data_IF_168508461161
#
_entry.id   IF_168508461161
#
_cell.length_a   1.000
_cell.length_b   1.000
_cell.length_c   1.000
_cell.angle_alpha   90.00
_cell.angle_beta   90.00
_cell.angle_gamma   90.00
#
_symmetry.space_group_name_H-M   'P 1'
#
loop_
_entity.id
_entity.type
_entity.pdbx_description
1 polymer ?
#
# COMPACT_ATOMS: atom_id res chain seq x y z
N UNK A 1 -0.99 5.26 20.39
CA UNK A 1 -1.88 4.73 19.23
C UNK A 1 -3.50 5.45 19.51
N UNK A 2 -4.07 6.51 19.32
CA UNK A 2 -5.36 6.52 19.44
C UNK A 2 -6.21 5.26 18.75
N UNK A 3 -6.73 3.73 19.18
CA UNK A 3 -8.01 3.35 18.47
C UNK A 3 -8.98 4.11 18.53
N UNK A 4 -9.47 3.78 17.00
CA UNK A 4 -10.26 4.63 16.39
C UNK A 4 -11.63 3.74 16.48
N UNK A 5 -12.35 4.22 17.57
CA UNK A 5 -13.74 3.73 17.75
C UNK A 5 -14.58 4.24 16.79
N UNK A 6 -15.23 3.01 15.90
CA UNK A 6 -16.38 2.81 15.02
C UNK A 6 -17.61 3.63 15.35
N UNK A 7 -18.28 3.86 14.85
CA UNK A 7 -19.91 4.45 15.15
C UNK A 7 -20.59 2.95 14.42
N UNK A 8 -21.86 3.17 14.88
CA UNK A 8 -23.15 2.04 14.32
C UNK A 8 -22.94 2.26 12.97
N UNK A 9 -23.13 3.33 12.56
CA UNK A 9 -23.16 3.66 10.63
C UNK A 9 -21.57 3.36 10.18
N UNK A 10 -20.70 3.48 10.82
CA UNK A 10 -19.52 3.52 10.21
C UNK A 10 -19.23 1.68 10.10
N UNK A 11 -19.61 0.99 10.75
CA UNK A 11 -19.52 -0.83 10.95
C UNK A 11 -20.40 -0.83 9.85
N UNK A 12 -21.93 -0.07 9.73
CA UNK A 12 -22.98 -0.70 8.86
C UNK A 12 -22.23 -0.29 7.47
N UNK A 13 -21.65 0.73 7.49
CA UNK A 13 -21.43 0.76 6.13
C UNK A 13 -19.84 -0.01 5.61
N UNK A 14 -19.47 -0.54 7.00
CA UNK A 14 -18.20 -1.67 6.35
C UNK A 14 -18.67 -2.88 5.93
N UNK A 15 -19.86 -3.45 6.54
CA UNK A 15 -20.13 -4.52 6.46
C UNK A 15 -21.58 -4.79 5.54
N UNK A 16 -21.94 -3.17 4.74
CA UNK A 16 -22.64 -3.07 3.63
C UNK A 16 -24.24 -3.73 4.07
N UNK A 17 -24.79 -3.69 5.37
CA UNK A 17 -25.81 -3.83 6.20
C UNK A 17 -26.53 -2.49 6.95
N UNK A 18 -27.61 -2.98 6.34
CA UNK A 18 -28.17 -1.73 7.80
C UNK A 18 -27.92 -1.61 8.74
N UNK A 19 -27.80 0.11 9.44
CA UNK A 19 -27.83 0.11 10.91
C UNK A 19 -28.60 -0.54 11.90
N UNK A 20 -30.29 -0.77 11.36
CA UNK A 20 -30.68 -1.51 12.43
C UNK A 20 -30.14 -3.62 12.61
N UNK A 21 -29.42 -3.62 11.59
CA UNK A 21 -29.07 -5.19 11.62
C UNK A 21 -27.43 -4.87 12.62
N UNK A 22 -26.69 -3.93 12.53
CA UNK A 22 -25.92 -3.84 13.42
C UNK A 22 -26.24 -3.83 15.32
N UNK A 23 -26.86 -2.87 15.22
CA UNK A 23 -27.45 -2.90 16.74
C UNK A 23 -28.53 -4.12 16.79
N UNK A 24 -29.24 -4.54 16.07
CA UNK A 24 -29.25 -6.31 16.22
C UNK A 24 -28.56 -7.23 17.17
N UNK A 25 -27.15 -7.06 16.30
CA UNK A 25 -26.16 -8.04 16.38
C UNK A 25 -25.58 -7.83 17.74
N UNK A 26 -25.79 -6.60 18.48
CA UNK A 26 -24.72 -6.12 19.44
C UNK A 26 -26.02 -6.57 20.38
N UNK A 27 -27.32 -6.03 20.54
CA UNK A 27 -28.25 -6.33 21.17
C UNK A 27 -28.51 -7.38 21.65
N UNK A 28 -27.85 -8.68 21.11
CA UNK A 28 -27.81 -10.10 20.93
C UNK A 28 -26.37 -10.28 21.40
N UNK A 29 -25.54 -9.77 21.62
CA UNK A 29 -24.03 -9.94 22.16
C UNK A 29 -23.21 -10.25 21.50
N UNK A 30 -23.91 -11.05 19.79
CA UNK A 30 -22.59 -11.49 18.76
C UNK A 30 -21.87 -10.43 18.62
N UNK A 31 -21.88 -9.04 18.31
CA UNK A 31 -21.06 -8.05 17.78
C UNK A 31 -20.91 -6.84 19.11
N UNK A 32 -19.77 -7.02 19.73
CA UNK A 32 -19.10 -6.27 21.05
C UNK A 32 -19.09 -5.01 21.09
N UNK A 33 -19.61 -4.28 21.76
CA UNK A 33 -19.93 -2.79 21.44
C UNK A 33 -19.17 -1.99 22.81
N UNK A 34 -18.88 -0.68 22.84
CA UNK A 34 -18.44 -0.03 23.81
C UNK A 34 -19.65 1.06 24.12
N UNK A 35 -20.28 1.34 25.03
CA UNK A 35 -21.26 2.56 24.96
C UNK A 35 -20.89 3.65 25.79
N UNK A 36 -20.51 4.74 25.01
CA UNK A 36 -20.44 5.84 25.71
C UNK A 36 -21.40 6.16 26.55
N UNK A 37 -21.22 7.53 27.37
CA UNK A 37 -22.13 7.87 28.56
C UNK A 37 -23.18 8.50 28.16
N UNK A 38 -23.44 8.82 26.24
CA UNK A 38 -24.90 9.54 25.95
C UNK A 38 -25.69 8.40 25.37
N UNK A 39 -25.25 6.80 25.39
CA UNK A 39 -25.49 5.89 24.83
C UNK A 39 -24.83 5.22 23.67
N UNK A 40 -24.39 5.97 22.92
CA UNK A 40 -23.94 6.19 21.46
C UNK A 40 -22.77 4.86 21.88
N UNK A 41 -23.61 3.37 20.78
CA UNK A 41 -22.24 2.06 20.41
C UNK A 41 -21.60 2.76 19.53
N UNK A 42 -20.49 2.05 20.20
CA UNK A 42 -18.74 2.62 19.45
C UNK A 42 -17.80 1.04 19.25
N UNK A 43 -17.88 0.91 18.15
CA UNK A 43 -16.87 -0.47 17.77
C UNK A 43 -15.36 -0.29 17.77
N UNK A 44 -14.81 -1.29 18.35
CA UNK A 44 -13.05 -1.53 17.91
C UNK A 44 -13.12 -2.58 16.63
N UNK A 45 -12.52 -1.90 16.22
CA UNK A 45 -12.17 -2.71 14.70
C UNK A 45 -11.88 -3.95 14.43
N UNK A 46 -11.10 -4.30 15.60
CA UNK A 46 -10.81 -5.98 16.13
C UNK A 46 -11.86 -6.41 16.49
N UNK A 47 -12.88 -6.23 17.14
CA UNK A 47 -14.02 -6.84 17.25
C UNK A 47 -14.88 -6.82 16.32
N UNK A 48 -14.88 -6.00 15.63
CA UNK A 48 -15.95 -6.16 14.17
C UNK A 48 -15.15 -7.66 12.99
N UNK A 49 -13.55 -7.10 13.46
CA UNK A 49 -13.05 -8.33 12.41
C UNK A 49 -13.67 -9.92 12.75
N UNK A 50 -13.32 -10.01 14.24
CA UNK A 50 -13.33 -11.43 14.91
C UNK A 50 -14.95 -11.61 15.08
N UNK A 51 -15.93 -10.74 14.83
CA UNK A 51 -17.55 -11.01 14.52
C UNK A 51 -17.62 -11.46 12.91
N UNK A 52 -16.71 -11.51 12.20
CA UNK A 52 -17.04 -11.36 10.91
C UNK A 52 -16.11 -12.70 10.76
N UNK A 53 -15.08 -12.73 11.42
CA UNK A 53 -13.98 -14.42 11.36
C UNK A 53 -15.46 -15.59 11.91
N UNK A 54 -15.41 -15.33 12.69
CA UNK A 54 -16.58 -15.86 13.76
C UNK A 54 -17.77 -16.60 12.73
N UNK A 55 -18.56 -15.74 12.01
CA UNK A 55 -20.00 -16.11 11.21
C UNK A 55 -19.53 -16.15 9.77
N UNK A 56 -18.15 -16.25 9.54
CA UNK A 56 -17.62 -16.63 8.04
C UNK A 56 -18.34 -15.29 7.09
N UNK A 57 -18.59 -14.00 7.48
CA UNK A 57 -18.83 -12.84 6.61
C UNK A 57 -17.88 -12.37 5.92
N UNK A 58 -18.15 -12.87 4.56
CA UNK A 58 -17.14 -12.46 3.48
C UNK A 58 -17.60 -10.89 3.18
N UNK A 59 -16.29 -9.82 3.18
CA UNK A 59 -16.56 -8.59 2.46
C UNK A 59 -15.94 -8.08 1.84
N UNK A 60 -14.73 -9.14 1.07
CA UNK A 60 -13.86 -9.03 -0.02
C UNK A 60 -14.59 -9.13 -1.02
N UNK A 61 -15.68 -9.69 -1.78
CA UNK A 61 -16.45 -9.56 -2.61
C UNK A 61 -17.32 -8.21 -2.97
N UNK A 62 -17.53 -7.18 -1.73
CA UNK A 62 -17.87 -6.29 -1.36
C UNK A 62 -17.17 -4.72 -1.54
N UNK A 63 -15.69 -4.61 -1.96
CA UNK A 63 -14.61 -3.90 -1.53
C UNK A 63 -14.33 -2.94 -3.12
N UNK A 64 -15.16 -3.02 -4.13
CA UNK A 64 -15.09 -2.56 -5.51
C UNK A 64 -16.24 -1.25 -5.47
N UNK A 65 -16.11 -0.01 -6.52
CA UNK A 65 -16.36 1.05 -5.58
C UNK A 65 -18.03 1.31 -5.84
N UNK A 66 -18.65 1.95 -4.70
CA UNK A 66 -19.40 3.03 -4.83
C UNK A 66 -18.70 4.45 -4.80
N UNK A 67 -18.71 4.88 -5.83
CA UNK A 67 -18.14 6.55 -6.63
C UNK A 67 -19.16 7.14 -5.32
N UNK A 68 -18.75 8.64 -4.97
CA UNK A 68 -18.83 9.30 -4.13
C UNK A 68 -18.65 9.61 -2.45
N UNK A 69 -18.42 10.47 -2.05
CA UNK A 69 -18.44 11.12 -0.81
C UNK A 69 -16.96 10.41 0.67
N UNK A 70 -16.53 10.89 0.21
CA UNK A 70 -15.26 11.60 1.39
C UNK A 70 -15.63 10.94 3.03
N UNK A 71 -14.74 9.88 3.75
CA UNK A 71 -14.49 9.26 4.50
C UNK A 71 -14.62 7.61 4.51
N UNK A 72 -14.16 7.16 3.18
CA UNK A 72 -14.36 5.96 3.37
C UNK A 72 -13.55 4.98 3.20
N UNK A 73 -12.03 6.19 3.02
CA UNK A 73 -10.51 5.07 2.77
C UNK A 73 -10.64 4.51 4.34
N UNK A 74 -10.98 4.87 5.24
CA UNK A 74 -10.45 4.96 6.53
C UNK A 74 -10.80 3.52 7.15
N UNK A 75 -11.97 3.12 6.79
CA UNK A 75 -12.76 1.81 7.22
C UNK A 75 -12.32 0.65 6.40
N UNK A 76 -12.37 0.43 5.15
CA UNK A 76 -11.66 -0.45 4.23
C UNK A 76 -10.38 -0.99 4.59
N UNK A 77 -9.59 0.79 4.58
CA UNK A 77 -8.02 0.20 4.98
C UNK A 77 -7.74 -0.78 6.30
N UNK A 78 -8.42 -0.07 7.29
CA UNK A 78 -8.43 -0.50 8.71
C UNK A 78 -8.69 -1.93 8.76
N UNK A 79 -9.93 -2.20 8.26
CA UNK A 79 -9.68 -3.55 7.88
C UNK A 79 -8.59 -4.30 7.12
N UNK A 80 -8.80 -3.89 5.54
CA UNK A 80 -7.62 -4.93 4.85
C UNK A 80 -6.34 -5.01 5.77
N UNK A 81 -5.85 -4.28 6.54
CA UNK A 81 -4.73 -3.91 7.20
C UNK A 81 -4.88 -4.95 9.02
N UNK A 82 -6.23 -5.18 9.43
CA UNK A 82 -6.05 -6.01 10.39
C UNK A 82 -5.96 -7.36 10.01
N UNK A 83 -6.86 -7.97 8.57
CA UNK A 83 -6.76 -8.96 8.32
C UNK A 83 -5.42 -9.43 7.41
N UNK A 84 -4.80 -8.36 6.64
CA UNK A 84 -3.48 -8.76 6.19
C UNK A 84 -3.91 -8.88 4.61
N UNK A 85 -5.38 -8.30 4.56
CA UNK A 85 -6.01 -8.68 2.59
C UNK A 85 -4.85 -8.21 2.14
N UNK A 86 -3.98 -8.06 1.54
CA UNK A 86 -3.09 -7.89 0.65
C UNK A 86 -3.57 -7.79 -0.86
N UNK A 87 -4.53 -8.43 -0.77
CA UNK A 87 -5.43 -8.12 -2.40
C UNK A 87 -6.10 -6.35 -2.44
N UNK A 88 -7.14 -6.38 -1.27
CA UNK A 88 -7.55 -5.42 -0.59
C UNK A 88 -6.63 -3.94 -0.72
N UNK A 89 -5.37 -4.38 0.03
CA UNK A 89 -4.24 -3.30 -0.16
C UNK A 89 -3.34 -2.94 -1.37
N UNK A 90 -3.46 -3.38 -2.69
CA UNK A 90 -2.65 -3.34 -3.38
C UNK A 90 -4.22 -2.44 -3.87
N UNK A 91 -5.25 -2.58 -4.35
CA UNK A 91 -6.44 -2.39 -5.05
C UNK A 91 -6.73 -0.73 -4.49
N UNK A 92 -6.19 -0.85 -3.25
CA UNK A 92 -6.53 0.78 -2.57
C UNK A 92 -5.11 1.39 -3.15
N UNK A 93 -4.39 1.08 -2.88
CA UNK A 93 -2.87 1.49 -3.82
C UNK A 93 -3.22 1.97 -5.13
N UNK A 94 -3.35 0.84 -5.89
CA UNK A 94 -4.58 1.12 -7.32
C UNK A 94 -5.27 2.29 -7.70
N UNK A 95 -6.04 2.30 -6.76
CA UNK A 95 -7.11 3.72 -6.64
C UNK A 95 -6.49 5.24 -6.22
N UNK A 96 -5.66 4.90 -5.72
CA UNK A 96 -4.82 6.58 -5.35
C UNK A 96 -3.74 6.66 -5.98
N UNK A 97 -2.82 5.93 -6.80
CA UNK A 97 -2.35 6.03 -7.98
C UNK A 97 -3.07 7.12 -9.07
N UNK A 98 -4.13 5.90 -9.69
CA UNK A 98 -5.06 6.57 -11.03
C UNK A 98 -5.88 7.97 -10.49
N UNK A 99 -6.08 8.17 -9.00
CA UNK A 99 -6.41 9.63 -8.55
C UNK A 99 -5.18 10.58 -8.48
N UNK A 100 -3.99 10.43 -8.65
CA UNK A 100 -2.77 11.50 -8.84
C UNK A 100 -2.58 12.14 -7.88
N UNK A 101 -3.23 12.08 -6.70
CA UNK A 101 -2.93 12.54 -5.50
C UNK A 101 -1.87 12.33 -4.80
N UNK A 102 -0.49 12.63 -4.96
CA UNK A 102 1.11 12.53 -4.54
C UNK A 102 0.84 11.95 -3.13
N UNK A 103 0.34 13.39 -2.15
CA UNK A 103 0.22 13.34 -0.85
C UNK A 103 -0.77 12.32 -0.02
N UNK A 104 -1.85 11.75 -0.75
CA UNK A 104 -3.05 10.93 -0.71
C UNK A 104 -1.64 9.21 -0.65
N UNK A 105 -1.17 9.22 -1.75
CA UNK A 105 -0.64 7.79 -2.24
C UNK A 105 0.55 7.48 -0.95
N UNK A 106 1.48 8.55 -0.98
CA UNK A 106 2.28 8.70 0.44
C UNK A 106 1.97 8.09 1.66
N UNK A 107 0.81 8.89 2.09
CA UNK A 107 0.44 8.79 3.25
C UNK A 107 -0.11 7.12 3.84
N UNK A 108 -1.35 6.95 2.17
CA UNK A 108 -1.19 5.37 2.16
C UNK A 108 0.21 4.44 2.62
N UNK A 109 0.94 4.27 2.17
CA UNK A 109 2.14 3.47 2.06
C UNK A 109 2.97 3.82 3.46
N UNK A 110 2.65 5.14 3.78
CA UNK A 110 3.39 5.50 5.26
C UNK A 110 2.61 4.75 5.97
N UNK A 111 1.14 4.63 6.20
CA UNK A 111 0.05 4.06 6.81
C UNK A 111 0.24 2.65 7.11
N UNK A 112 0.95 1.70 5.30
CA UNK A 112 1.10 0.44 6.26
C UNK A 112 2.09 0.14 6.83
N UNK A 113 3.07 0.88 6.29
CA UNK A 113 4.41 0.81 7.20
C UNK A 113 4.58 1.29 8.75
N UNK A 114 3.88 1.66 8.90
CA UNK A 114 3.86 2.10 10.02
C UNK A 114 2.72 1.49 11.43
N UNK A 115 1.79 0.55 10.39
CA UNK A 115 0.73 -0.44 11.17
C UNK A 115 1.80 -1.83 10.59
N UNK A 116 3.29 -2.02 10.95
CA UNK A 116 4.35 -2.67 10.88
C UNK A 116 4.06 -3.79 9.69
N UNK A 117 3.39 -3.64 8.85
CA UNK A 117 3.83 -4.29 6.82
C UNK A 117 5.33 -3.59 6.60
N UNK A 118 6.31 -4.95 6.44
CA UNK A 118 7.64 -4.32 5.92
C UNK A 118 7.75 -3.85 4.48
N UNK A 119 9.04 -3.02 4.74
CA UNK A 119 8.91 -2.07 3.41
C UNK A 119 9.08 -3.20 1.91
N UNK A 120 9.76 -4.67 2.37
CA UNK A 120 9.82 -5.46 1.29
C UNK A 120 8.42 -6.00 0.82
N UNK A 121 7.26 -6.20 1.78
CA UNK A 121 6.04 -6.72 1.56
C UNK A 121 5.51 -5.27 1.37
N UNK A 122 5.56 -4.48 1.41
CA UNK A 122 4.73 -3.41 0.71
C UNK A 122 5.12 -3.10 -0.82
N UNK A 123 6.08 -3.12 -1.26
CA UNK A 123 6.68 -3.68 -2.25
C UNK A 123 5.84 -4.83 -3.11
N UNK A 124 6.42 -5.66 -2.58
CA UNK A 124 6.12 -7.36 -3.24
C UNK A 124 4.45 -7.43 -3.39
N UNK A 125 3.69 -7.09 -2.13
CA UNK A 125 2.45 -7.56 -1.89
C UNK A 125 1.52 -6.29 -2.22
N UNK A 126 1.48 -5.73 -2.49
CA UNK A 126 0.52 -3.81 -2.65
C UNK A 126 1.39 -2.92 -4.26
N UNK A 127 2.51 -2.57 -4.02
CA UNK A 127 2.82 -1.98 -4.70
C UNK A 127 3.12 -2.63 -6.19
N UNK A 128 3.52 -3.67 -6.05
CA UNK A 128 3.93 -4.67 -7.61
C UNK A 128 2.54 -5.16 -7.95
N UNK A 129 1.32 -5.74 -7.09
CA UNK A 129 0.49 -6.29 -7.96
C UNK A 129 -0.29 -5.35 -8.66
N UNK A 130 0.04 -3.98 -7.95
CA UNK A 130 -1.08 -2.98 -8.35
C UNK A 130 -0.99 -2.11 -9.57
N UNK A 131 0.67 -2.62 -9.96
CA UNK A 131 1.23 -1.89 -10.98
C UNK A 131 1.07 -3.00 -12.25
N UNK A 132 1.12 -4.38 -12.06
CA UNK A 132 0.71 -5.48 -12.75
C UNK A 132 -0.38 -5.37 -13.52
N UNK A 133 -1.58 -4.90 -12.40
CA UNK A 133 -3.16 -4.36 -12.59
C UNK A 133 -3.03 -3.40 -13.61
N UNK A 134 -2.34 -2.57 -13.04
CA UNK A 134 -2.00 -0.71 -14.36
C UNK A 134 -1.38 -1.64 -15.82
N UNK A 135 -0.63 -2.21 -15.89
CA UNK A 135 -0.14 -2.65 -17.31
C UNK A 135 -1.04 -3.29 -17.77
N UNK A 136 -1.65 -4.13 -17.53
CA UNK A 136 -2.92 -5.17 -17.85
C UNK A 136 -3.97 -3.96 -18.54
N UNK A 137 -4.39 -3.20 -17.55
CA UNK A 137 -5.79 -2.18 -17.82
C UNK A 137 -5.01 -1.48 -19.33
N UNK A 138 -3.81 -1.06 -18.66
CA UNK A 138 -3.56 -0.73 -20.34
C UNK A 138 -3.04 -1.00 -21.32
N UNK A 139 -2.44 -2.09 -21.03
CA UNK A 139 -2.37 -3.26 -22.65
C UNK A 139 -3.65 -3.01 -23.60
N UNK A 140 -4.98 -3.58 -22.70
CA UNK A 140 -6.16 -3.86 -22.84
C UNK A 140 -6.85 -2.61 -23.20
N UNK A 141 -6.31 -1.62 -23.43
CA UNK A 141 -6.79 -0.16 -23.96
C UNK A 141 -7.74 0.36 -23.05
N UNK A 142 -7.76 0.05 -21.71
CA UNK A 142 -8.87 0.43 -20.43
C UNK A 142 -8.23 1.56 -19.60
N UNK A 143 -6.98 1.80 -20.05
CA UNK A 143 -6.47 2.92 -19.31
C UNK A 143 -5.66 3.32 -20.29
N UNK A 144 -5.52 4.66 -20.57
CA UNK A 144 -5.27 5.49 -21.65
C UNK A 144 -3.05 5.65 -21.06
N UNK A 145 -2.62 6.06 -21.93
CA UNK A 145 -1.15 6.40 -21.53
C UNK A 145 -0.60 7.53 -20.81
N UNK A 146 -2.02 8.60 -21.03
CA UNK A 146 -2.24 9.64 -20.05
C UNK A 146 -2.39 9.39 -18.10
N UNK A 147 -3.21 8.13 -18.23
CA UNK A 147 -3.30 7.33 -16.67
C UNK A 147 -2.29 6.66 -16.30
N UNK A 148 -1.28 5.74 -17.20
CA UNK A 148 -0.77 5.06 -17.12
C UNK A 148 0.79 5.88 -16.50
N UNK A 149 1.01 6.98 -16.75
CA UNK A 149 1.93 7.70 -16.69
C UNK A 149 1.75 8.49 -15.12
N UNK A 150 0.59 9.03 -14.96
CA UNK A 150 -0.24 9.64 -14.01
C UNK A 150 -0.02 8.66 -12.47
N UNK A 151 -0.53 7.07 -12.83
CA UNK A 151 -0.32 6.36 -12.15
C UNK A 151 1.49 6.32 -11.59
N UNK A 152 2.17 5.81 -12.13
CA UNK A 152 3.71 5.85 -12.52
C UNK A 152 4.44 7.08 -11.67
N UNK A 153 4.21 8.02 -12.11
CA UNK A 153 4.39 9.52 -11.77
C UNK A 153 4.49 9.19 -10.20
N UNK A 154 2.41 8.98 -9.83
CA UNK A 154 2.10 9.20 -8.21
C UNK A 154 2.98 8.34 -7.49
N UNK A 155 3.01 6.96 -7.67
CA UNK A 155 3.42 5.91 -7.09
C UNK A 155 5.29 6.05 -7.36
N UNK A 156 5.76 6.76 -7.96
CA UNK A 156 7.37 6.78 -7.58
C UNK A 156 6.85 8.08 -6.75
N UNK A 157 6.96 9.01 -6.77
CA UNK A 157 6.54 10.25 -5.99
C UNK A 157 6.95 9.54 -4.18
N UNK A 158 5.44 8.53 -3.87
CA UNK A 158 5.51 7.86 -3.11
C UNK A 158 6.16 7.25 -2.33
N UNK A 159 6.91 6.74 -3.34
CA UNK A 159 7.89 5.64 -3.05
C UNK A 159 9.34 6.06 -2.33
N UNK A 160 9.69 7.39 -3.28
CA UNK A 160 10.94 8.04 -3.06
C UNK A 160 10.90 8.47 -1.56
N UNK A 161 9.38 9.08 -1.35
CA UNK A 161 9.04 10.05 0.14
C UNK A 161 9.14 9.05 1.09
N UNK A 162 8.51 7.84 0.61
CA UNK A 162 8.36 7.15 2.10
C UNK A 162 9.76 6.31 2.54
N UNK A 163 10.79 6.77 1.89
CA UNK A 163 12.23 5.61 1.99
C UNK A 163 12.83 7.19 3.04
N UNK A 164 12.02 8.13 3.30
CA UNK A 164 12.49 9.24 4.29
C UNK A 164 12.45 8.51 5.78
N UNK A 165 11.26 8.28 5.88
CA UNK A 165 10.39 7.22 7.12
C UNK A 165 11.19 6.45 7.37
N UNK A 166 11.56 5.10 6.43
CA UNK A 166 12.32 3.77 6.76
C UNK A 166 13.50 3.88 7.48
N UNK A 167 12.93 3.21 8.63
CA UNK A 167 14.32 2.95 9.71
C UNK A 167 15.54 2.19 8.74
N UNK A 168 16.82 2.59 8.76
CA UNK A 168 17.27 2.13 7.78
C UNK A 168 18.91 1.35 9.25
N UNK A 169 19.15 0.49 8.98
CA UNK A 169 20.42 -0.38 9.33
C UNK A 169 21.33 0.25 9.24
N UNK A 170 22.71 -0.08 10.25
CA UNK A 170 24.02 0.23 10.19
C UNK A 170 24.34 -0.06 8.89
N UNK A 171 25.44 0.63 7.94
CA UNK A 171 26.08 0.34 7.00
C UNK A 171 26.91 -1.00 7.28
N UNK A 172 27.13 -1.86 6.66
CA UNK A 172 27.81 -2.80 6.32
C UNK A 172 29.10 -2.66 5.63
N UNK A 173 29.16 -1.95 4.94
CA UNK A 173 30.32 -1.47 3.71
C UNK A 173 30.11 -2.35 2.72
N UNK A 174 29.17 -2.59 2.20
CA UNK A 174 28.90 -3.14 0.94
C UNK A 174 28.17 -2.44 0.17
N UNK A 175 28.55 -2.66 -1.36
CA UNK A 175 28.61 -1.78 -2.00
C UNK A 175 26.98 -2.65 -3.07
N UNK A 176 26.77 -1.97 -3.54
CA UNK A 176 25.51 -2.72 -4.98
C UNK A 176 25.11 -1.28 -5.92
N UNK A 177 25.46 -1.40 -7.40
CA UNK A 177 25.05 -0.66 -7.91
C UNK A 177 23.64 -0.90 -8.64
N UNK A 178 22.98 -0.16 -9.15
CA UNK A 178 21.13 -0.54 -8.88
C UNK A 178 21.29 0.80 -10.73
N UNK A 179 20.32 0.10 -11.58
CA UNK A 179 19.84 0.85 -12.42
C UNK A 179 19.16 0.14 -13.45
N UNK A 180 18.67 1.03 -14.51
CA UNK A 180 18.03 0.09 -15.64
C UNK A 180 19.19 0.07 -17.10
N UNK A 181 19.37 -1.04 -18.00
CA UNK A 181 20.10 -0.84 -19.18
C UNK A 181 19.66 0.08 -20.15
N UNK A 182 19.91 0.02 -21.06
CA UNK A 182 19.21 0.56 -22.63
C UNK A 182 18.02 0.32 -22.97
N UNK A 183 17.15 1.33 -23.02
CA UNK A 183 15.88 1.29 -23.53
C UNK A 183 14.88 0.56 -22.60
N UNK A 184 15.60 0.40 -21.42
CA UNK A 184 14.38 0.08 -20.28
C UNK A 184 14.16 1.45 -19.61
N UNK A 185 13.22 1.82 -19.39
CA UNK A 185 12.73 3.00 -18.44
C UNK A 185 11.86 2.83 -17.45
N UNK A 186 11.64 1.21 -16.99
CA UNK A 186 10.27 0.95 -15.92
C UNK A 186 10.96 0.99 -14.71
N UNK A 187 11.00 2.36 -14.25
CA UNK A 187 12.26 3.02 -12.89
C UNK A 187 11.53 2.11 -11.39
N UNK A 188 10.19 1.90 -11.70
CA UNK A 188 9.89 1.38 -10.29
C UNK A 188 10.42 0.45 -9.44
N UNK A 189 10.33 -0.50 -10.33
CA UNK A 189 10.89 -1.90 -9.44
C UNK A 189 12.82 -1.65 -9.27
N UNK A 190 13.02 -1.19 -9.89
CA UNK A 190 14.56 -0.97 -9.49
C UNK A 190 14.82 0.04 -8.73
N UNK A 191 14.17 1.00 -8.28
CA UNK A 191 14.17 1.89 -7.11
C UNK A 191 13.69 1.10 -5.61
N UNK A 192 12.34 0.33 -6.15
CA UNK A 192 12.25 -0.84 -4.92
C UNK A 192 13.13 -1.39 -4.64
N UNK A 193 14.22 -2.13 -5.14
CA UNK A 193 15.61 -3.14 -5.24
C UNK A 193 16.21 -1.91 -4.00
N UNK A 194 16.91 -0.68 -4.70
CA UNK A 194 17.42 0.40 -4.88
C UNK A 194 17.40 0.48 -2.91
N UNK A 195 15.83 0.94 -2.56
CA UNK A 195 15.49 1.02 -1.06
C UNK A 195 15.53 0.14 -0.49
N UNK A 196 14.93 -0.99 -0.76
CA UNK A 196 15.32 -1.64 0.37
C UNK A 196 16.84 -2.22 1.02
N UNK A 197 18.03 -2.25 -0.34
CA UNK A 197 19.20 -2.17 -0.27
C UNK A 197 19.62 -1.41 0.57
N UNK A 198 19.24 -0.19 0.39
CA UNK A 198 19.97 1.35 1.31
C UNK A 198 19.43 0.88 2.83
N UNK A 199 18.21 0.51 2.88
CA UNK A 199 17.46 0.36 4.34
C UNK A 199 17.72 -1.10 4.92
N UNK A 200 18.88 -1.90 4.44
CA UNK A 200 19.27 -2.95 5.06
C UNK A 200 20.71 -2.99 5.17
N UNK A 201 21.12 -1.47 4.58
CA UNK A 201 23.08 -0.83 5.25
C UNK A 201 24.02 -1.10 4.03
N UNK A 202 23.01 -0.96 3.12
CA UNK A 202 24.58 -1.37 1.70
C UNK A 202 24.76 0.27 1.44
N UNK A 203 25.61 0.49 0.88
CA UNK A 203 25.66 1.45 -0.01
C UNK A 203 25.19 1.51 -0.94
N UNK A 204 24.22 2.33 -1.84
CA UNK A 204 23.98 1.80 -3.44
C UNK A 204 24.49 3.24 -3.88
N UNK A 205 24.25 3.00 -5.58
CA UNK A 205 24.88 4.10 -6.81
C UNK A 205 23.73 3.54 -7.49
N UNK A 206 22.57 4.04 -7.54
CA UNK A 206 21.20 4.42 -8.16
C UNK A 206 21.59 4.87 -9.35
N UNK A 207 21.78 4.50 -10.68
CA UNK A 207 22.48 5.02 -12.06
C UNK A 207 20.95 5.56 -12.90
N UNK A 208 19.50 5.51 -12.30
CA UNK A 208 18.59 5.55 -13.19
C UNK A 208 18.04 4.54 -14.04
N UNK A 209 17.38 5.22 -14.91
CA UNK A 209 16.77 4.00 -16.35
C UNK A 209 17.75 4.62 -17.90
N UNK A 210 17.44 3.80 -18.49
CA UNK A 210 18.06 3.77 -19.90
C UNK A 210 19.74 4.18 -20.08
N UNK A 211 20.54 3.38 -19.24
CA UNK A 211 22.15 3.92 -19.27
C UNK A 211 22.76 2.77 -20.26
N UNK A 212 23.40 3.71 -21.22
CA UNK A 212 24.47 2.96 -22.08
C UNK A 212 25.05 1.46 -21.33
N UNK A 213 25.47 0.43 -21.66
CA UNK A 213 26.01 -0.63 -21.09
C UNK A 213 27.49 0.27 -20.99
N UNK A 214 27.85 0.58 -21.69
CA UNK A 214 29.19 0.80 -21.59
C UNK A 214 29.36 1.32 -20.22
N UNK A 215 28.28 2.36 -20.22
CA UNK A 215 28.54 3.49 -18.75
C UNK A 215 28.30 2.67 -17.72
N UNK A 216 27.07 1.43 -17.73
CA UNK A 216 27.19 0.24 -16.77
C UNK A 216 27.60 -0.37 -16.37
N UNK A 217 29.25 -0.62 -17.50
CA UNK A 217 30.20 -1.51 -17.09
C UNK A 217 31.25 -0.47 -16.07
N UNK A 218 31.69 0.55 -16.73
CA UNK A 218 32.37 2.25 -16.03
C UNK A 218 31.93 2.30 -14.44
N UNK A 219 30.99 2.12 -14.33
CA UNK A 219 30.37 2.91 -12.88
C UNK A 219 30.31 0.88 -12.38
N UNK A 220 30.65 -0.10 -12.69
CA UNK A 220 30.61 -1.15 -12.31
C UNK A 220 32.45 -1.60 -11.58
N UNK A 221 33.09 -1.26 -12.74
CA UNK A 221 34.59 -0.77 -12.65
C UNK A 221 34.42 -0.09 -11.61
N UNK A 222 34.26 1.12 -11.64
CA UNK A 222 34.48 2.11 -10.55
C UNK A 222 34.80 2.17 -9.27
N UNK A 223 32.72 1.69 -9.36
CA UNK A 223 32.90 1.45 -7.46
C UNK A 223 32.81 -0.11 -6.71
N UNK A 224 33.15 -1.15 -8.20
CA UNK A 224 33.04 -3.01 -7.31
C UNK A 224 32.46 -3.15 -6.35
N UNK A 225 31.46 -3.29 -6.94
CA UNK A 225 29.83 -3.22 -5.89
C UNK A 225 29.98 -5.10 -5.89
N UNK A 226 29.52 -5.22 -4.53
CA UNK A 226 29.05 -6.56 -4.47
C UNK A 226 28.19 -7.06 -5.02
N UNK A 227 27.29 -6.21 -5.50
CA UNK A 227 26.16 -6.82 -6.22
C UNK A 227 25.71 -5.46 -7.29
N UNK A 228 25.08 -6.43 -8.46
CA UNK A 228 24.56 -5.29 -9.49
C UNK A 228 23.08 -5.93 -9.26
N UNK A 229 22.07 -5.03 -9.48
CA UNK A 229 21.20 -4.91 -10.10
C UNK A 229 20.24 -3.81 -11.27
N UNK A 230 19.43 -5.01 -12.10
CA UNK A 230 19.36 -4.50 -13.41
C UNK A 230 17.66 -5.04 -13.58
#
# INVERSE_FOLDING_TARGET
>A
MKSSLLSTTAVAAMLKVNESTVKRWTDKGSLRCIKTPGGHRKYKMKDVVAFMDQFAYDVTDLLVPAKESLSSVNVSTDYALLTKDFAALSDLFYNTCLEGNRENTFQYLHLLYANRISQPEIYDRVVFPAFAKIGMQWSAGNLGIEQEHLASNTAMHAIIKLQDHITKRPSHGKVAVCGCLEHEHHEIGITCVNNILESNGWTTYYLGTDLPTESFIDAIEQHVPALVCI
#
